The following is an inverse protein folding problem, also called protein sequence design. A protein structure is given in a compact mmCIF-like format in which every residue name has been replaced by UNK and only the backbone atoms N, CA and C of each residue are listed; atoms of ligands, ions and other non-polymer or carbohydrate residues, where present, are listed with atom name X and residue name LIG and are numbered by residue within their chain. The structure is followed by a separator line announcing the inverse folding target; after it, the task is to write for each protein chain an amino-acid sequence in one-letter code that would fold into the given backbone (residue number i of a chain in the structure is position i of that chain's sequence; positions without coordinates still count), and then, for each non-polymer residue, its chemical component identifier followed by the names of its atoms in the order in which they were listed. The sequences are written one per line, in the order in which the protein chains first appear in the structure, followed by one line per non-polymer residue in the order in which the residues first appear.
data_IF_740620342936
#
_entry.id   IF_740620342936
#
_cell.length_a   1.000
_cell.length_b   1.000
_cell.length_c   1.000
_cell.angle_alpha   90.00
_cell.angle_beta   90.00
_cell.angle_gamma   90.00
#
_symmetry.space_group_name_H-M   'P 1'
#
loop_
_entity.id
_entity.type
_entity.pdbx_description
1 polymer ?
#
# COMPACT_ATOMS: atom_id res chain seq x y z
N UNK A 1 -9.50 11.20 11.60
CA UNK A 1 -10.03 11.18 9.95
C UNK A 1 -9.36 10.25 9.46
N UNK A 2 -10.25 9.06 8.80
CA UNK A 2 -9.73 8.20 8.48
C UNK A 2 -9.37 8.25 7.08
N UNK A 3 -8.27 7.99 6.09
CA UNK A 3 -7.84 7.92 4.86
C UNK A 3 -8.27 6.80 4.30
N UNK A 4 -8.86 6.79 3.02
CA UNK A 4 -9.44 5.98 2.53
C UNK A 4 -8.30 5.81 1.02
N UNK A 5 -8.05 4.55 1.19
CA UNK A 5 -7.38 4.63 0.17
C UNK A 5 -7.53 2.98 -0.93
N UNK A 6 -7.58 3.06 -2.61
CA UNK A 6 -7.69 1.78 -3.27
C UNK A 6 -6.39 1.46 -3.80
N UNK A 7 -6.55 -0.21 -4.25
CA UNK A 7 -5.22 -0.70 -4.34
C UNK A 7 -5.99 -1.74 -4.90
N UNK A 8 -4.73 -2.56 -5.94
CA UNK A 8 -4.89 -3.66 -6.76
C UNK A 8 -4.12 -4.85 -6.27
N UNK A 9 -4.79 -6.06 -6.79
CA UNK A 9 -3.54 -7.00 -6.75
C UNK A 9 -2.54 -7.02 -7.58
N UNK A 10 -1.08 -7.25 -7.38
CA UNK A 10 -0.11 -7.30 -8.13
C UNK A 10 -0.45 -8.07 -9.53
N UNK A 11 -0.28 -7.33 -10.64
CA UNK A 11 -0.01 -8.49 -11.81
C UNK A 11 0.75 -9.13 -12.00
N UNK A 12 0.28 -10.82 -12.13
CA UNK A 12 1.49 -11.79 -12.54
C UNK A 12 2.44 -11.41 -13.46
N UNK A 13 3.84 -12.05 -13.51
CA UNK A 13 4.78 -11.93 -14.65
C UNK A 13 5.45 -10.53 -14.50
N UNK A 14 4.93 -9.54 -14.39
CA UNK A 14 5.46 -8.02 -14.09
C UNK A 14 6.66 -7.76 -13.13
N UNK A 15 7.79 -7.23 -13.64
CA UNK A 15 8.55 -7.22 -12.73
C UNK A 15 8.42 -5.49 -12.08
N UNK A 16 8.83 -5.45 -10.78
CA UNK A 16 8.41 -4.45 -9.85
C UNK A 16 9.08 -2.95 -10.82
N UNK A 17 10.06 -2.91 -11.23
CA UNK A 17 10.68 -2.16 -11.66
C UNK A 17 9.43 -1.48 -13.18
N UNK A 18 9.08 -2.25 -13.83
CA UNK A 18 8.01 -2.00 -14.87
C UNK A 18 6.91 -1.64 -14.25
N UNK A 19 6.40 -1.55 -13.40
CA UNK A 19 5.49 -1.50 -12.15
C UNK A 19 5.39 0.30 -12.49
N UNK A 20 6.97 0.33 -11.43
CA UNK A 20 7.08 1.97 -11.30
C UNK A 20 7.07 2.61 -12.26
N UNK A 21 7.85 2.38 -13.14
CA UNK A 21 7.67 3.22 -14.73
C UNK A 21 6.49 2.66 -15.31
N UNK A 22 5.52 2.44 -14.70
CA UNK A 22 4.03 2.86 -15.19
C UNK A 22 3.31 3.17 -14.27
N UNK A 23 3.75 4.11 -13.27
CA UNK A 23 2.89 5.06 -12.74
C UNK A 23 2.38 4.09 -11.09
N UNK A 24 2.24 2.52 -11.24
CA UNK A 24 2.07 2.13 -10.36
C UNK A 24 3.21 1.54 -9.51
N UNK A 25 2.91 1.90 -7.90
CA UNK A 25 3.83 1.54 -6.61
C UNK A 25 3.48 0.23 -6.40
N UNK A 26 5.10 -0.96 -6.39
CA UNK A 26 4.33 -1.98 -5.55
C UNK A 26 4.23 -1.97 -3.78
N UNK A 27 3.18 -2.37 -3.28
CA UNK A 27 2.95 -2.72 -1.96
C UNK A 27 2.66 -3.85 -1.33
N UNK A 28 2.62 -4.30 -0.13
CA UNK A 28 1.82 -5.84 0.45
C UNK A 28 1.07 -5.07 1.45
N UNK A 29 0.15 -5.87 1.90
CA UNK A 29 -0.82 -5.98 2.87
C UNK A 29 0.12 -7.34 4.11
N UNK A 30 -0.04 -7.51 5.09
CA UNK A 30 -0.10 -8.33 5.80
C UNK A 30 -0.74 -7.81 7.55
N UNK A 31 -0.79 -9.30 7.56
CA UNK A 31 -1.60 -9.20 9.26
C UNK A 31 -3.30 -9.29 9.09
N UNK A 32 -3.37 -9.38 7.75
CA UNK A 32 -5.09 -9.56 7.64
C UNK A 32 -5.77 -10.83 7.91
N UNK A 33 -4.83 -11.86 8.20
CA UNK A 33 -5.28 -13.20 8.27
C UNK A 33 -3.78 -14.18 8.69
N UNK A 34 -3.62 -13.86 10.04
CA UNK A 34 -2.45 -14.19 10.72
C UNK A 34 -0.83 -13.99 10.20
N UNK A 35 -0.27 -15.05 9.36
CA UNK A 35 0.95 -15.05 8.50
C UNK A 35 0.76 -14.74 7.16
N UNK A 36 -0.32 -14.22 6.69
CA UNK A 36 -0.73 -14.15 5.19
C UNK A 36 -0.07 -12.72 4.22
N UNK A 37 0.07 -12.97 3.24
CA UNK A 37 0.37 -11.53 3.03
C UNK A 37 -0.33 -11.37 1.70
N UNK A 38 -0.90 -10.25 1.40
CA UNK A 38 -1.31 -9.97 -0.24
C UNK A 38 -0.08 -9.13 -0.86
N UNK A 39 0.56 -9.35 -2.08
CA UNK A 39 0.90 -8.34 -3.10
C UNK A 39 0.10 -7.68 -3.69
N UNK A 40 0.48 -6.04 -3.66
CA UNK A 40 -0.51 -5.12 -4.10
C UNK A 40 0.30 -3.70 -5.35
N UNK A 41 -0.46 -3.16 -5.79
CA UNK A 41 -0.39 -2.31 -6.50
C UNK A 41 -0.90 -1.28 -5.77
N UNK A 42 -0.50 -0.04 -6.03
CA UNK A 42 -0.86 1.45 -5.68
C UNK A 42 -0.44 2.81 -6.66
N UNK A 43 -1.85 3.47 -7.37
CA UNK A 43 -1.23 4.27 -8.08
C UNK A 43 -0.21 5.07 -7.71
N UNK A 44 0.69 5.73 -8.39
CA UNK A 44 1.38 6.60 -7.50
C UNK A 44 1.00 8.30 -7.51
N UNK A 45 0.17 8.82 -8.00
CA UNK A 45 -0.60 9.80 -7.09
C UNK A 45 -1.23 9.72 -6.17
N UNK A 46 -1.89 8.47 -6.34
CA UNK A 46 -2.66 8.18 -4.96
C UNK A 46 -1.70 8.18 -4.06
N UNK A 47 -0.28 7.22 -3.50
CA UNK A 47 0.77 7.14 -2.56
C UNK A 47 1.37 8.43 -2.43
N UNK A 48 1.33 9.72 -3.49
CA UNK A 48 1.98 10.87 -3.10
C UNK A 48 0.83 11.73 -2.22
N UNK A 49 -0.26 11.99 -2.47
CA UNK A 49 -1.40 11.98 -1.71
C UNK A 49 -1.06 11.44 -0.06
N UNK A 50 -1.16 10.42 -0.09
CA UNK A 50 -1.21 9.51 0.76
C UNK A 50 -0.02 9.78 1.98
N UNK A 51 1.02 10.09 1.76
CA UNK A 51 2.39 10.09 1.81
C UNK A 51 2.08 11.76 2.89
N UNK A 52 1.41 12.88 2.18
CA UNK A 52 1.03 13.98 2.54
C UNK A 52 0.04 14.17 3.78
N UNK A 53 -0.61 13.38 3.96
CA UNK A 53 -1.41 13.12 4.81
C UNK A 53 -1.55 12.35 6.46
N UNK A 54 -0.68 11.03 5.73
CA UNK A 54 -0.92 9.36 6.71
C UNK A 54 1.30 9.95 7.35
N UNK A 55 1.10 9.90 8.98
CA UNK A 55 2.00 9.84 9.64
C UNK A 55 2.22 7.98 9.65
N UNK A 56 3.53 7.64 9.23
CA UNK A 56 3.59 6.17 9.14
C UNK A 56 3.86 5.72 10.35
N UNK A 57 3.45 4.52 10.77
CA UNK A 57 2.77 3.82 11.95
C UNK A 57 1.47 4.19 13.17
N UNK A 58 0.90 5.78 12.32
CA UNK A 58 0.43 5.85 13.28
C UNK A 58 -0.94 6.24 12.70
N UNK A 59 -1.09 6.81 11.28
CA UNK A 59 -2.43 6.92 10.36
C UNK A 59 -3.17 5.59 10.52
N UNK A 60 -4.71 5.53 10.52
CA UNK A 60 -5.15 4.58 10.12
C UNK A 60 -5.67 4.85 8.26
N UNK A 61 -5.44 3.91 7.79
CA UNK A 61 -6.12 3.91 6.16
C UNK A 61 -7.12 3.12 6.31
N UNK A 62 -8.14 3.39 5.35
CA UNK A 62 -9.39 2.54 4.76
C UNK A 62 -8.76 1.83 3.47
N UNK A 63 -8.02 0.74 3.48
CA UNK A 63 -7.76 -0.24 2.65
C UNK A 63 -8.50 -0.48 1.79
N UNK A 64 -9.11 -0.61 0.45
CA UNK A 64 -9.82 -1.29 -0.43
C UNK A 64 -8.99 -2.24 -1.42
N UNK A 65 -9.41 -3.27 -1.79
CA UNK A 65 -9.00 -3.96 -2.30
C UNK A 65 -10.21 -4.43 -3.26
N UNK A 66 -10.66 -3.88 -4.61
CA UNK A 66 -12.09 -4.41 -5.08
C UNK A 66 -12.08 -5.89 -5.43
N UNK A 67 -11.24 -6.24 -6.19
CA UNK A 67 -10.92 -7.81 -6.81
C UNK A 67 -10.94 -8.71 -6.05
N UNK A 68 -10.58 -8.63 -4.80
CA UNK A 68 -10.17 -9.53 -3.71
C UNK A 68 -11.30 -9.50 -2.94
N UNK A 69 -12.28 -8.79 -2.81
CA UNK A 69 -13.48 -8.16 -2.13
C UNK A 69 -13.28 -7.63 -0.35
N UNK A 70 -12.14 -7.07 -0.34
CA UNK A 70 -11.23 -7.19 1.02
C UNK A 70 -10.81 -5.35 0.69
N UNK A 71 -11.92 -5.54 2.08
CA UNK A 71 -11.73 -3.78 2.56
C UNK A 71 -11.04 -3.86 4.27
N UNK A 72 -10.13 -3.03 4.91
CA UNK A 72 -10.28 -2.73 6.24
C UNK A 72 -9.38 -2.09 7.11
N UNK A 73 -9.08 -1.51 8.02
CA UNK A 73 -8.44 -0.42 8.25
C UNK A 73 -7.11 -1.27 8.57
N UNK A 74 -6.39 -0.40 8.15
CA UNK A 74 -4.82 -0.51 8.21
C UNK A 74 -3.60 0.67 8.52
N UNK A 75 -2.61 0.34 8.85
CA UNK A 75 -1.63 1.31 9.39
C UNK A 75 -0.24 1.14 8.22
N UNK A 76 0.04 2.16 7.29
CA UNK A 76 0.74 2.40 6.44
C UNK A 76 2.44 2.01 7.79
N UNK A 77 2.86 1.03 7.67
CA UNK A 77 4.13 0.35 8.57
C UNK A 77 5.38 1.01 7.82
N UNK A 78 5.39 0.84 6.79
CA UNK A 78 6.60 1.12 5.90
C UNK A 78 7.02 1.62 4.69
N UNK A 79 7.97 2.77 4.35
CA UNK A 79 7.65 3.30 3.09
C UNK A 79 9.30 3.27 2.70
N UNK A 80 9.65 2.07 1.20
CA UNK A 80 10.80 2.61 0.82
C UNK A 80 11.06 3.70 -0.33
N UNK A 81 11.80 4.35 0.12
CA UNK A 81 11.98 5.95 -0.57
C UNK A 81 13.68 5.70 -1.60
N UNK A 82 13.75 6.35 -2.61
CA UNK A 82 15.41 6.37 -3.24
C UNK A 82 15.74 7.28 -2.06
N UNK A 83 16.98 7.03 -1.43
CA UNK A 83 17.56 8.11 -0.68
C UNK A 83 17.75 9.47 -1.46
N UNK A 84 18.36 9.54 -2.17
CA UNK A 84 18.56 11.12 -2.83
C UNK A 84 17.60 11.40 -3.92
N UNK A 85 16.62 10.92 -4.38
CA UNK A 85 15.35 11.42 -5.54
C UNK A 85 14.19 11.11 -4.95
N UNK A 86 13.84 10.84 -3.74
CA UNK A 86 12.42 10.85 -2.90
C UNK A 86 11.52 9.83 -3.85
N UNK A 87 11.66 8.80 -4.70
CA UNK A 87 10.80 8.19 -5.36
C UNK A 87 10.54 7.27 -4.50
N UNK A 88 9.19 6.73 -4.44
CA UNK A 88 8.77 5.75 -3.77
C UNK A 88 9.14 4.36 -4.33
N UNK A 89 9.71 3.33 -3.74
CA UNK A 89 10.14 2.47 -4.11
C UNK A 89 8.69 1.48 -3.73
N UNK A 90 8.71 1.47 -2.82
CA UNK A 90 7.65 0.76 -1.55
C UNK A 90 6.90 0.38 -0.30
N UNK A 91 5.70 -0.04 -0.43
CA UNK A 91 4.77 0.88 0.76
C UNK A 91 4.43 -0.33 1.54
N UNK A 92 4.24 -0.89 2.64
CA UNK A 92 4.11 -1.73 3.46
C UNK A 92 3.08 -1.34 4.54
N UNK A 93 1.19 -2.31 4.83
CA UNK A 93 0.47 -1.94 5.25
C UNK A 93 0.54 -3.19 5.80
N UNK A 94 -0.28 -2.89 7.49
CA UNK A 94 -0.13 -3.54 8.44
C UNK A 94 -2.05 -3.65 8.84
N UNK A 95 -2.52 -4.88 8.93
CA UNK A 95 -4.06 -5.09 8.93
C UNK A 95 -4.60 -4.74 10.13
N UNK A 96 -5.05 -3.57 11.12
CA UNK A 96 -5.48 -3.71 11.93
C UNK A 96 -6.55 -4.82 12.85
N UNK A 97 -5.98 -5.67 13.40
CA UNK A 97 -6.97 -6.16 14.16
C UNK A 97 -8.48 -5.78 14.18
N UNK A 98 -9.54 -6.37 13.76
CA UNK A 98 -10.99 -6.02 13.80
C UNK A 98 -10.98 -6.87 15.46
N UNK A 99 -11.33 -5.65 16.46
CA UNK A 99 -11.33 -6.13 17.74
C UNK A 99 -13.08 -6.20 17.78
#
# INVERSE_FOLDING_TARGET
MSIKLESHPRPEGIKPNALRRSGLIPANLYGHKGAESISLVVDAKTVERLLKEAAVNRTEIELNIPELEWNGTTVLREVQSHPAKGFIYHLSFFASPQS
#
